data_IF_173123809066
#
_entry.id   IF_173123809066
#
_cell.length_a   1.000
_cell.length_b   1.000
_cell.length_c   1.000
_cell.angle_alpha   90.00
_cell.angle_beta   90.00
_cell.angle_gamma   90.00
#
_symmetry.space_group_name_H-M   'P 1'
#
loop_
_entity.id
_entity.type
_entity.pdbx_description
1 polymer ?
#
# COMPACT_ATOMS: atom_id res chain seq x y z
N UNK A 1 5.66 18.64 5.40
CA UNK A 1 4.97 17.52 5.10
C UNK A 1 3.97 18.10 3.71
N UNK A 2 3.11 18.99 3.74
CA UNK A 2 2.23 19.09 2.51
C UNK A 2 2.77 19.22 1.23
N UNK A 3 3.82 19.68 0.89
CA UNK A 3 4.55 19.42 -0.29
C UNK A 3 5.13 18.01 -0.51
N UNK A 4 5.65 17.33 0.19
CA UNK A 4 6.16 15.88 0.14
C UNK A 4 5.02 15.13 -0.83
N UNK A 5 3.86 15.45 0.24
CA UNK A 5 2.70 14.87 -0.30
C UNK A 5 2.17 14.82 -1.61
N UNK A 6 2.14 16.75 -2.07
CA UNK A 6 2.03 16.69 -3.30
C UNK A 6 3.13 16.22 -4.23
N UNK A 7 4.04 16.52 -4.26
CA UNK A 7 5.02 15.43 -4.82
C UNK A 7 4.93 14.12 -5.13
N UNK A 8 4.65 13.48 -4.10
CA UNK A 8 4.02 11.90 -4.31
C UNK A 8 3.11 12.14 -5.37
N UNK A 9 2.02 12.61 -5.02
CA UNK A 9 0.67 12.46 -5.85
C UNK A 9 0.91 12.64 -7.49
N UNK A 10 2.30 13.90 -7.96
CA UNK A 10 2.42 14.08 -9.08
C UNK A 10 3.18 12.83 -9.71
N UNK A 11 3.99 12.47 -8.83
CA UNK A 11 4.21 11.65 -8.96
C UNK A 11 3.97 10.03 -9.45
N UNK A 12 3.34 9.84 -8.64
CA UNK A 12 2.05 9.01 -8.81
C UNK A 12 1.57 8.81 -10.12
N UNK A 13 1.25 10.00 -10.58
CA UNK A 13 -0.22 10.30 -11.55
C UNK A 13 0.99 10.16 -13.18
N UNK A 14 2.19 10.62 -13.02
CA UNK A 14 2.67 10.93 -14.57
C UNK A 14 3.22 9.09 -14.36
N UNK A 15 3.80 8.53 -13.16
CA UNK A 15 4.20 6.86 -13.20
C UNK A 15 3.15 6.10 -14.25
N UNK A 16 2.00 6.49 -13.59
CA UNK A 16 0.70 5.68 -13.96
C UNK A 16 0.57 6.02 -15.54
N UNK A 17 0.46 6.90 -15.84
CA UNK A 17 -0.15 7.77 -17.16
C UNK A 17 1.08 7.11 -18.56
N UNK A 18 2.32 7.15 -17.96
CA UNK A 18 3.75 6.91 -18.94
C UNK A 18 3.50 5.52 -18.86
N UNK A 19 3.24 4.66 -17.67
CA UNK A 19 3.27 3.38 -18.02
C UNK A 19 1.60 3.09 -18.40
N UNK A 20 0.78 3.65 -18.59
CA UNK A 20 -0.46 3.35 -19.41
C UNK A 20 -0.64 3.64 -21.50
N UNK A 21 0.04 5.16 -21.33
CA UNK A 21 -0.08 5.25 -22.62
C UNK A 21 1.66 4.71 -23.26
N UNK A 22 2.66 4.30 -22.51
CA UNK A 22 3.09 3.37 -23.67
C UNK A 22 3.14 2.25 -23.20
N UNK A 23 2.61 1.48 -22.49
CA UNK A 23 2.59 -0.12 -22.04
C UNK A 23 3.96 -0.31 -21.51
N UNK A 24 5.07 0.71 -20.89
CA UNK A 24 6.07 0.32 -19.97
C UNK A 24 5.47 -0.07 -18.57
N UNK A 25 6.03 -1.26 -17.83
CA UNK A 25 6.06 -1.76 -16.72
C UNK A 25 6.91 -0.73 -15.78
N UNK A 26 6.23 -0.72 -14.42
CA UNK A 26 6.80 -0.32 -13.45
C UNK A 26 6.50 -0.79 -12.11
N UNK A 27 7.68 -0.10 -10.99
CA UNK A 27 7.81 -0.90 -9.90
C UNK A 27 7.99 0.33 -9.16
N UNK A 28 6.53 0.55 -7.65
CA UNK A 28 6.58 1.84 -7.38
C UNK A 28 6.76 0.88 -5.52
N UNK A 29 7.85 1.67 -5.48
CA UNK A 29 8.55 1.33 -3.90
C UNK A 29 8.09 2.50 -3.21
N UNK A 30 6.76 2.40 -1.96
CA UNK A 30 6.82 3.75 -0.94
C UNK A 30 7.34 3.03 0.06
N UNK A 31 8.33 3.51 0.74
CA UNK A 31 9.19 3.81 1.91
C UNK A 31 8.23 4.48 2.95
N UNK A 32 7.90 4.22 4.53
CA UNK A 32 7.47 4.95 5.20
C UNK A 32 5.61 5.13 4.93
N UNK A 33 5.49 4.32 4.14
CA UNK A 33 3.70 4.09 3.87
C UNK A 33 2.76 4.80 4.73
N UNK A 34 3.00 4.43 6.11
CA UNK A 34 1.74 5.40 7.41
C UNK A 34 1.59 6.70 6.94
N UNK A 35 2.93 7.65 6.70
CA UNK A 35 2.64 9.12 6.41
C UNK A 35 1.93 9.37 5.24
N UNK A 36 1.76 8.49 3.86
CA UNK A 36 0.76 8.52 3.16
C UNK A 36 -0.55 8.06 3.53
N UNK A 37 -0.66 6.75 4.19
CA UNK A 37 -2.06 6.48 4.11
C UNK A 37 -2.97 7.50 5.25
N UNK A 38 -2.53 7.50 6.47
CA UNK A 38 -2.89 8.50 7.06
C UNK A 38 -3.62 9.58 6.75
N UNK A 39 -3.29 9.79 5.34
CA UNK A 39 -4.01 11.27 4.42
C UNK A 39 -4.87 10.93 3.83
N UNK A 40 -6.14 11.15 3.68
CA UNK A 40 -7.39 10.69 3.38
C UNK A 40 -6.88 10.61 1.79
N UNK A 41 -6.87 11.94 1.23
CA UNK A 41 -6.64 11.48 -0.01
C UNK A 41 -5.65 10.73 -0.58
N UNK A 42 -4.35 10.70 0.15
CA UNK A 42 -3.24 9.95 -0.16
C UNK A 42 -4.20 8.11 -0.18
N UNK A 43 -4.63 7.68 1.10
CA UNK A 43 -5.05 6.82 0.84
C UNK A 43 -6.12 6.35 -0.37
N UNK A 44 -6.96 6.96 -0.88
CA UNK A 44 -7.60 6.83 -1.51
C UNK A 44 -7.10 6.70 -3.13
N UNK A 45 -5.67 7.34 -3.50
CA UNK A 45 -4.87 7.69 -4.05
C UNK A 45 -4.22 5.90 -4.55
N UNK A 46 -3.66 5.57 -2.99
CA UNK A 46 -2.74 4.53 -3.77
C UNK A 46 -3.50 3.39 -3.39
N UNK A 47 -4.91 3.32 -2.86
CA UNK A 47 -6.04 2.09 -3.00
C UNK A 47 -6.46 1.92 -4.22
N UNK A 48 -6.45 3.24 -4.82
CA UNK A 48 -7.07 3.23 -6.48
C UNK A 48 -5.94 2.76 -7.53
N UNK A 49 -4.70 3.37 -6.96
CA UNK A 49 -3.39 2.73 -7.22
C UNK A 49 -3.10 1.29 -7.37
N UNK A 50 -2.58 0.58 -6.55
CA UNK A 50 -2.91 -0.99 -6.04
C UNK A 50 -4.09 -1.60 -6.68
N UNK A 51 -4.98 -0.88 -6.86
CA UNK A 51 -6.00 -2.04 -7.83
C UNK A 51 -6.22 -1.66 -9.62
N UNK A 52 -5.32 -0.78 -10.00
CA UNK A 52 -4.95 -0.19 -11.63
C UNK A 52 -3.98 -0.67 -11.56
N UNK A 53 -3.21 -0.67 -11.10
CA UNK A 53 -1.57 -1.54 -11.22
C UNK A 53 -1.75 -2.59 -12.19
N UNK A 54 -2.05 -3.17 -11.90
CA UNK A 54 -1.93 -4.48 -12.39
C UNK A 54 -2.30 -4.82 -13.53
N UNK A 55 -3.29 -4.01 -13.92
CA UNK A 55 -3.94 -3.82 -15.38
C UNK A 55 -2.72 -3.14 -16.51
N UNK A 56 -1.87 -2.46 -16.02
CA UNK A 56 -0.87 -1.82 -16.63
C UNK A 56 0.36 -2.49 -16.95
N UNK A 57 0.33 -3.25 -15.80
CA UNK A 57 2.11 -3.95 -16.23
C UNK A 57 2.58 -3.34 -15.16
N UNK A 58 2.16 -2.61 -14.09
CA UNK A 58 2.69 -2.06 -12.41
C UNK A 58 2.87 -3.14 -11.15
N UNK A 59 3.84 -3.02 -10.65
CA UNK A 59 3.32 -3.40 -9.46
C UNK A 59 3.92 -2.48 -8.24
N UNK A 60 3.00 -2.65 -6.76
CA UNK A 60 3.33 -1.59 -5.90
C UNK A 60 3.83 -2.54 -4.88
N UNK A 61 5.39 -2.00 -4.10
CA UNK A 61 5.32 -2.35 -2.93
C UNK A 61 5.41 -1.47 -1.99
N UNK A 62 5.01 -1.43 -0.61
CA UNK A 62 4.50 -0.70 0.66
C UNK A 62 5.00 -2.40 1.65
N UNK A 63 6.27 -0.44 2.40
CA UNK A 63 7.03 -1.38 3.32
C UNK A 63 6.36 -0.10 4.79
N UNK A 64 5.72 -1.01 5.80
CA UNK A 64 5.43 -0.86 6.95
C UNK A 64 6.40 -1.25 7.80
N UNK A 65 6.41 -0.03 9.34
CA UNK A 65 7.59 -0.50 10.26
C UNK A 65 6.65 -1.60 11.27
N UNK A 66 5.31 -0.95 11.47
CA UNK A 66 4.94 -1.99 12.17
C UNK A 66 3.54 -2.06 11.61
N UNK A 67 2.66 -3.35 12.66
CA UNK A 67 1.33 -3.54 12.13
C UNK A 67 0.35 -2.89 12.27
N UNK A 68 0.93 -2.10 13.50
CA UNK A 68 -0.68 -1.12 14.07
C UNK A 68 -0.35 0.07 13.60
N UNK A 69 0.31 0.26 12.18
CA UNK A 69 -0.10 1.43 11.62
C UNK A 69 -1.05 1.06 10.62
N UNK A 70 -1.19 -0.19 10.07
CA UNK A 70 -2.40 -0.58 9.48
C UNK A 70 -3.53 -0.54 10.25
N UNK A 71 -3.20 -0.61 11.77
CA UNK A 71 -4.40 -0.95 12.29
C UNK A 71 -4.80 0.18 12.96
N UNK A 72 -4.06 1.64 12.72
CA UNK A 72 -4.89 2.96 13.09
C UNK A 72 -5.88 3.61 11.80
N UNK A 73 -6.00 2.85 10.51
CA UNK A 73 -6.86 3.24 9.74
C UNK A 73 -8.25 2.67 9.73
N UNK A 74 -8.47 1.78 11.26
CA UNK A 74 -9.60 0.83 11.44
C UNK A 74 -9.48 -0.44 10.74
N UNK A 75 -9.75 -1.42 11.57
CA UNK A 75 -10.07 -2.88 10.81
C UNK A 75 -10.28 -3.31 9.15
N UNK A 76 -12.02 -2.39 8.94
CA UNK A 76 -12.30 -2.87 7.89
C UNK A 76 -11.04 -2.02 6.81
N UNK A 77 -10.61 -0.93 6.88
CA UNK A 77 -9.61 -0.70 6.11
C UNK A 77 -8.47 -1.38 6.18
N UNK A 78 -8.08 -1.93 6.59
CA UNK A 78 -7.12 -2.90 7.05
C UNK A 78 -6.89 -4.26 6.40
N UNK A 79 -8.37 -4.67 6.67
CA UNK A 79 -8.69 -5.53 6.03
C UNK A 79 -8.54 -5.57 4.22
N UNK A 80 -9.46 -4.62 4.14
CA UNK A 80 -9.87 -4.41 2.74
C UNK A 80 -8.14 -4.39 2.03
N UNK A 81 -6.93 -3.41 2.18
CA UNK A 81 -6.14 -2.66 1.92
C UNK A 81 -5.31 -4.06 1.80
N UNK A 82 -5.05 -4.79 2.91
CA UNK A 82 -4.49 -6.06 2.89
C UNK A 82 -5.04 -7.46 1.88
N UNK A 83 -6.42 -7.54 1.63
CA UNK A 83 -7.19 -8.09 1.02
C UNK A 83 -6.73 -7.77 -0.59
N UNK A 84 -6.21 -6.48 -1.18
CA UNK A 84 -6.09 -6.31 -2.44
C UNK A 84 -4.75 -6.47 -2.28
N UNK A 85 -3.60 -6.48 -1.51
CA UNK A 85 -2.40 -7.28 -1.93
C UNK A 85 -2.46 -9.03 -2.18
N UNK A 86 -1.65 -8.40 -3.11
CA UNK A 86 -1.12 -10.05 -3.99
C UNK A 86 -0.22 -11.18 -2.80
N UNK A 87 0.69 -10.38 -1.97
CA UNK A 87 1.96 -10.78 -1.00
C UNK A 87 1.83 -10.01 -0.28
N UNK A 88 2.35 -10.47 1.00
CA UNK A 88 2.50 -9.82 2.42
C UNK A 88 3.58 -10.69 2.71
N UNK A 89 4.86 -9.91 3.47
CA UNK A 89 5.80 -10.20 3.39
C UNK A 89 6.29 -10.10 5.01
N UNK A 90 6.02 -10.66 5.85
CA UNK A 90 6.32 -10.74 7.15
C UNK A 90 7.49 -10.72 7.86
N UNK A 91 8.67 -10.00 8.88
CA UNK A 91 9.46 -10.17 8.82
C UNK A 91 9.44 -10.66 10.70
N UNK A 92 9.91 -11.06 11.13
CA UNK A 92 9.99 -11.76 12.31
C UNK A 92 9.72 -10.84 13.10
N UNK A 93 8.56 -10.87 13.97
CA UNK A 93 7.73 -10.14 15.04
C UNK A 93 6.40 -10.63 16.08
N UNK A 94 6.77 -10.14 17.14
CA UNK A 94 6.20 -10.46 18.04
C UNK A 94 4.61 -10.57 18.51
N UNK A 95 3.87 -9.34 17.19
CA UNK A 95 3.02 -9.01 17.08
C UNK A 95 2.05 -9.46 16.22
N UNK A 96 1.88 -10.72 16.57
CA UNK A 96 0.72 -12.15 15.74
C UNK A 96 -0.54 -11.73 16.04
N UNK A 97 -1.22 -11.44 17.15
CA UNK A 97 -2.60 -11.13 17.21
C UNK A 97 -2.72 -9.77 16.13
N UNK A 98 -2.17 -8.96 16.21
CA UNK A 98 -2.14 -7.34 15.56
C UNK A 98 -2.29 -7.75 14.03
N UNK A 99 -1.86 -8.60 13.44
CA UNK A 99 -1.66 -9.10 11.96
C UNK A 99 -2.65 -9.94 11.89
N UNK A 100 -3.51 -11.16 12.57
CA UNK A 100 -4.35 -11.80 12.60
C UNK A 100 -5.62 -10.64 12.51
N UNK A 101 -5.71 -9.96 13.46
CA UNK A 101 -6.73 -9.01 13.43
C UNK A 101 -6.92 -7.63 12.03
N UNK A 102 -5.65 -7.09 11.73
CA UNK A 102 -5.90 -6.77 10.09
C UNK A 102 -5.71 -7.57 8.75
N UNK A 103 -6.06 -9.21 8.77
CA UNK A 103 -6.64 -9.59 8.20
C UNK A 103 -5.26 -10.51 7.29
N UNK A 104 -4.38 -10.72 7.99
CA UNK A 104 -3.25 -11.56 7.28
C UNK A 104 -3.17 -12.79 7.93
N UNK A 105 -3.83 -14.04 7.28
CA UNK A 105 -3.46 -15.29 7.47
C UNK A 105 -2.42 -16.08 7.93
N UNK A 106 -2.05 -16.40 9.46
CA UNK A 106 -1.15 -16.85 9.22
C UNK A 106 -1.17 -18.14 9.11
N UNK A 107 -0.20 -19.57 8.73
CA UNK A 107 -0.45 -20.60 8.76
C UNK A 107 -0.89 -21.33 10.47
N UNK A 108 -1.54 -22.15 10.12
CA UNK A 108 -1.90 -22.78 11.65
C UNK A 108 -0.94 -23.49 11.49
N UNK A 109 -0.08 -23.23 12.72
CA UNK A 109 1.40 -23.99 13.16
C UNK A 109 0.79 -25.31 13.70
#
# INVERSE_FOLDING_TARGET
>A
KKLMGLIAMYLFHKLFFEAKEHNKPFFLFIDETKDYIMHPIMFTYITNALAQARKINGTLCMAFQKISQVKELGIDKAKSLIGNLSQVIIYPTKDTDELIECGVPLSDS
#
